data_IF_892908471850
#
_entry.id   IF_892908471850
#
_cell.length_a   1.000
_cell.length_b   1.000
_cell.length_c   1.000
_cell.angle_alpha   90.00
_cell.angle_beta   90.00
_cell.angle_gamma   90.00
#
_symmetry.space_group_name_H-M   'P 1'
#
loop_
_entity.id
_entity.type
_entity.pdbx_description
1 polymer ?
#
# COMPACT_ATOMS: atom_id res chain seq x y z
N UNK A 1 18.06 5.36 -42.26
CA UNK A 1 18.23 4.72 -40.53
C UNK A 1 16.97 5.07 -39.89
N UNK A 2 15.58 4.33 -39.33
CA UNK A 2 14.68 4.60 -38.71
C UNK A 2 15.49 4.81 -37.33
N UNK A 3 15.59 6.16 -36.84
CA UNK A 3 15.43 6.38 -35.44
C UNK A 3 14.83 5.49 -34.66
N UNK A 4 15.85 4.40 -33.40
CA UNK A 4 15.59 3.49 -32.74
C UNK A 4 14.00 3.65 -31.76
N UNK A 5 12.73 3.59 -31.90
CA UNK A 5 11.46 4.10 -31.46
C UNK A 5 11.72 3.57 -30.08
N UNK A 6 11.51 4.24 -29.32
CA UNK A 6 11.42 3.85 -27.81
C UNK A 6 10.96 3.12 -27.39
N UNK A 7 10.88 1.41 -27.19
CA UNK A 7 10.05 0.56 -26.91
C UNK A 7 9.44 0.73 -25.22
N UNK A 8 8.42 0.29 -25.18
CA UNK A 8 7.94 0.38 -23.34
C UNK A 8 7.25 -1.15 -23.23
N UNK A 9 7.26 -1.29 -22.03
CA UNK A 9 6.93 -2.53 -21.53
C UNK A 9 5.34 -2.20 -20.29
N UNK A 10 5.17 -2.90 -20.84
CA UNK A 10 3.93 -2.84 -19.69
C UNK A 10 4.00 -4.10 -18.84
N UNK A 11 4.03 -2.89 -17.61
CA UNK A 11 4.16 -4.38 -16.39
C UNK A 11 2.90 -4.10 -15.15
N UNK A 12 2.39 -5.56 -14.57
CA UNK A 12 1.24 -6.05 -14.02
C UNK A 12 1.95 -5.77 -12.32
N UNK A 13 1.16 -5.20 -11.50
CA UNK A 13 1.39 -4.89 -10.21
C UNK A 13 0.40 -5.36 -9.70
N UNK A 14 0.50 -6.90 -8.69
CA UNK A 14 -0.57 -6.74 -7.70
C UNK A 14 -0.62 -6.40 -6.03
N UNK A 15 -1.44 -5.86 -5.72
CA UNK A 15 -1.51 -5.15 -4.58
C UNK A 15 -2.52 -6.30 -3.95
N UNK A 16 -1.97 -7.46 -3.25
CA UNK A 16 -2.69 -8.51 -2.51
C UNK A 16 -2.72 -8.18 -1.13
N UNK A 17 -4.01 -8.30 -0.45
CA UNK A 17 -4.20 -7.43 0.80
C UNK A 17 -4.51 -8.58 1.54
N UNK A 18 -4.32 -9.14 2.75
CA UNK A 18 -5.29 -10.01 3.33
C UNK A 18 -5.14 -8.79 4.95
N UNK A 19 -6.31 -9.52 6.10
CA UNK A 19 -5.93 -9.30 7.38
C UNK A 19 -6.16 -10.52 8.21
N UNK A 20 -5.17 -10.71 9.11
CA UNK A 20 -5.06 -11.74 9.91
C UNK A 20 -4.99 -11.04 11.59
N UNK A 21 -4.99 -11.04 12.50
CA UNK A 21 -5.09 -10.78 14.38
C UNK A 21 -5.08 -9.72 14.21
N UNK A 22 -5.99 -8.94 13.55
CA UNK A 22 -5.92 -7.58 13.69
C UNK A 22 -5.04 -7.22 12.91
N UNK A 23 -3.84 -7.37 12.22
CA UNK A 23 -3.02 -6.77 11.12
C UNK A 23 -3.41 -6.51 9.97
N UNK A 24 -3.13 -5.92 9.52
CA UNK A 24 -3.24 -5.61 7.91
C UNK A 24 -1.92 -5.86 7.02
N UNK A 25 -1.87 -7.25 5.60
CA UNK A 25 -0.84 -7.52 5.48
C UNK A 25 -1.13 -7.50 4.16
N UNK A 26 0.46 -7.37 3.49
CA UNK A 26 0.64 -7.14 2.41
C UNK A 26 1.67 -8.02 1.53
N UNK A 27 1.14 -8.99 0.37
CA UNK A 27 1.69 -9.77 0.13
C UNK A 27 3.07 -9.22 -0.74
N UNK A 28 4.07 -10.07 -0.21
CA UNK A 28 5.35 -9.43 -0.97
C UNK A 28 6.25 -10.50 -1.46
N UNK A 29 7.22 -10.29 -2.72
CA UNK A 29 7.93 -11.60 -3.23
C UNK A 29 9.53 -10.65 -2.87
N UNK A 30 10.24 -11.43 -2.67
CA UNK A 30 11.35 -10.92 -2.89
C UNK A 30 11.90 -10.95 -4.38
N UNK A 31 12.88 -9.77 -4.65
CA UNK A 31 13.04 -9.35 -6.05
C UNK A 31 14.48 -9.72 -6.55
N UNK A 32 14.77 -10.46 -7.19
CA UNK A 32 16.15 -11.07 -7.97
C UNK A 32 15.92 -9.32 -8.69
N UNK A 33 17.63 -9.60 -8.34
CA UNK A 33 17.96 -7.97 -8.86
C UNK A 33 18.08 -7.49 -10.97
N UNK A 34 17.24 -8.56 -11.38
CA UNK A 34 17.18 -8.79 -12.81
C UNK A 34 15.83 -9.31 -13.78
N UNK A 35 15.23 -9.04 -12.49
CA UNK A 35 13.82 -10.07 -13.01
C UNK A 35 12.88 -9.43 -14.03
N UNK A 36 13.15 -8.25 -14.69
CA UNK A 36 12.34 -8.02 -15.70
C UNK A 36 13.61 -8.43 -17.33
N UNK A 37 14.25 -9.05 -17.52
CA UNK A 37 14.95 -9.85 -18.37
C UNK A 37 13.81 -10.76 -18.78
N UNK A 38 14.30 -10.95 -19.65
CA UNK A 38 13.63 -12.09 -20.67
C UNK A 38 14.14 -13.40 -20.19
N UNK A 39 13.28 -14.76 -20.71
CA UNK A 39 13.92 -15.69 -20.22
C UNK A 39 14.95 -16.40 -20.73
N UNK A 40 16.14 -15.38 -21.75
CA UNK A 40 16.96 -15.64 -22.94
C UNK A 40 18.44 -15.28 -21.73
N UNK A 41 17.59 -14.43 -20.94
CA UNK A 41 19.13 -13.29 -19.94
C UNK A 41 19.24 -14.02 -18.22
N UNK A 42 18.84 -15.08 -18.33
CA UNK A 42 18.70 -15.81 -16.58
C UNK A 42 20.33 -16.55 -16.17
N UNK A 43 20.88 -14.92 -16.25
CA UNK A 43 22.10 -15.71 -15.61
C UNK A 43 21.72 -15.65 -13.74
N UNK A 44 22.35 -16.97 -13.62
CA UNK A 44 21.82 -16.96 -11.57
C UNK A 44 22.16 -16.11 -11.04
N UNK A 45 21.85 -14.68 -10.69
CA UNK A 45 21.91 -14.08 -9.57
C UNK A 45 21.36 -14.48 -8.86
N UNK A 46 22.08 -14.61 -7.62
CA UNK A 46 21.96 -15.59 -6.42
C UNK A 46 20.83 -14.34 -5.43
N UNK A 47 19.79 -14.68 -4.91
CA UNK A 47 18.72 -13.68 -4.55
C UNK A 47 19.47 -13.78 -2.83
N UNK A 48 20.58 -12.50 -2.45
CA UNK A 48 20.75 -12.30 -1.13
C UNK A 48 19.78 -12.17 -0.57
N UNK A 49 20.07 -12.37 1.10
CA UNK A 49 18.90 -12.14 2.03
C UNK A 49 19.14 -10.09 2.28
N UNK A 50 19.64 -9.68 1.32
CA UNK A 50 19.82 -8.16 1.37
C UNK A 50 18.90 -7.53 0.35
N UNK A 51 18.21 -8.19 -0.93
CA UNK A 51 17.17 -7.58 -2.13
C UNK A 51 15.87 -7.44 -0.96
N UNK A 52 15.92 -5.97 -1.47
CA UNK A 52 14.19 -5.38 -1.06
C UNK A 52 12.68 -5.95 -1.68
N UNK A 53 12.08 -6.12 -0.61
CA UNK A 53 10.75 -6.58 -0.92
C UNK A 53 10.55 -6.20 -2.36
N UNK A 54 9.23 -6.69 -3.19
CA UNK A 54 8.49 -6.02 -3.99
C UNK A 54 7.28 -6.60 -3.96
N UNK A 55 6.05 -5.88 -4.97
CA UNK A 55 5.00 -6.66 -4.79
C UNK A 55 5.17 -7.42 -5.80
N UNK A 56 4.02 -8.20 -6.12
CA UNK A 56 4.03 -9.79 -7.03
C UNK A 56 3.42 -8.64 -8.58
N UNK A 57 5.09 -8.99 -9.62
CA UNK A 57 4.82 -7.94 -10.37
C UNK A 57 4.90 -9.39 -11.97
N UNK A 58 4.78 -8.68 -12.87
CA UNK A 58 5.31 -9.15 -14.16
C UNK A 58 4.80 -8.22 -15.44
N UNK A 59 5.54 -8.78 -16.88
CA UNK A 59 5.36 -8.18 -17.46
C UNK A 59 3.99 -8.47 -18.35
N UNK A 60 3.30 -7.80 -19.00
CA UNK A 60 2.30 -8.12 -19.84
C UNK A 60 2.64 -8.71 -21.42
N UNK A 61 2.35 -9.97 -21.77
CA UNK A 61 2.66 -10.22 -22.86
C UNK A 61 1.49 -10.60 -23.88
N UNK A 62 1.54 -9.86 -24.76
CA UNK A 62 0.62 -9.52 -25.71
C UNK A 62 -0.06 -10.87 -26.46
N UNK A 63 0.84 -12.07 -26.97
CA UNK A 63 0.99 -13.12 -27.51
C UNK A 63 0.55 -14.34 -26.00
N UNK A 64 0.34 -14.28 -25.35
CA UNK A 64 0.41 -15.17 -24.23
C UNK A 64 -0.97 -14.55 -23.40
N UNK A 65 -0.87 -13.56 -22.85
CA UNK A 65 -2.31 -12.72 -22.14
C UNK A 65 -3.60 -11.99 -23.04
N UNK A 66 -4.32 -12.96 -22.88
CA UNK A 66 -5.50 -12.33 -23.51
C UNK A 66 -6.06 -11.09 -23.29
N UNK A 67 -5.53 -10.67 -22.19
CA UNK A 67 -6.42 -9.62 -20.97
C UNK A 67 -4.95 -9.44 -20.10
N UNK A 68 -5.04 -8.06 -19.68
CA UNK A 68 -4.27 -7.27 -18.43
C UNK A 68 -4.29 -8.29 -17.20
N UNK A 69 -5.92 -8.75 -16.91
CA UNK A 69 -5.60 -9.19 -15.57
C UNK A 69 -5.48 -10.54 -15.78
N UNK A 70 -6.11 -11.62 -17.04
CA UNK A 70 -5.32 -12.93 -17.15
C UNK A 70 -4.05 -12.46 -16.95
N UNK A 71 -2.95 -11.96 -17.46
CA UNK A 71 -1.74 -12.22 -17.50
C UNK A 71 -1.28 -11.66 -15.79
N UNK A 72 -2.02 -10.71 -15.17
CA UNK A 72 -1.94 -10.89 -13.92
C UNK A 72 -2.21 -11.70 -12.40
N UNK A 73 -3.34 -12.69 -12.88
CA UNK A 73 -3.76 -13.97 -12.40
C UNK A 73 -2.43 -15.10 -12.68
N UNK A 74 -1.97 -15.51 -13.90
CA UNK A 74 -0.93 -16.16 -14.40
C UNK A 74 0.52 -15.76 -13.31
N UNK A 75 0.37 -14.47 -13.30
CA UNK A 75 1.82 -13.57 -12.67
C UNK A 75 1.60 -14.15 -11.04
N UNK A 76 0.49 -14.13 -10.29
CA UNK A 76 0.48 -14.10 -9.04
C UNK A 76 0.67 -15.18 -8.97
N UNK A 77 -0.46 -16.19 -9.28
CA UNK A 77 -0.19 -17.67 -9.02
C UNK A 77 1.19 -18.93 -9.52
N UNK A 78 1.81 -18.10 -9.98
CA UNK A 78 3.21 -18.64 -10.74
C UNK A 78 4.16 -18.20 -9.54
N UNK A 79 3.85 -17.22 -8.67
CA UNK A 79 4.92 -16.77 -7.84
C UNK A 79 4.90 -16.66 -6.09
N UNK A 80 3.37 -17.11 -6.06
CA UNK A 80 2.71 -16.98 -4.60
C UNK A 80 1.58 -18.58 -4.53
N UNK A 81 1.73 -19.00 -5.82
CA UNK A 81 0.47 -20.31 -5.63
C UNK A 81 -1.06 -20.06 -5.44
N UNK A 82 -1.08 -18.32 -5.09
CA UNK A 82 -2.71 -17.82 -5.21
C UNK A 82 -3.49 -17.65 -6.39
N UNK A 83 -4.79 -18.33 -6.24
CA UNK A 83 -5.79 -18.13 -7.15
C UNK A 83 -6.39 -16.88 -6.95
N UNK A 84 -6.33 -15.60 -7.45
CA UNK A 84 -6.91 -14.44 -6.53
C UNK A 84 -8.63 -14.41 -7.04
N UNK A 85 -9.33 -14.36 -6.63
CA UNK A 85 -11.04 -14.15 -7.15
C UNK A 85 -10.96 -13.03 -7.80
N UNK A 86 -11.89 -11.70 -7.34
CA UNK A 86 -12.30 -10.74 -7.75
C UNK A 86 -10.90 -9.30 -7.96
N UNK A 87 -10.26 -8.80 -8.91
CA UNK A 87 -9.35 -8.18 -8.88
C UNK A 87 -9.78 -6.45 -9.24
N UNK A 88 -9.17 -5.52 -8.81
CA UNK A 88 -9.92 -3.75 -9.51
C UNK A 88 -8.44 -3.81 -9.90
N UNK A 89 -8.45 -3.03 -11.27
CA UNK A 89 -7.36 -1.79 -11.10
C UNK A 89 -7.35 -0.62 -10.50
N UNK A 90 -5.86 -0.47 -9.73
CA UNK A 90 -5.79 1.24 -9.24
C UNK A 90 -5.89 1.86 -9.89
N UNK A 91 -4.43 1.92 -10.40
CA UNK A 91 -3.63 2.89 -11.50
C UNK A 91 -3.06 2.43 -12.21
N UNK A 92 -2.66 4.01 -13.39
CA UNK A 92 -1.35 3.19 -14.11
C UNK A 92 -0.42 3.99 -13.86
N UNK A 93 0.94 3.86 -13.86
CA UNK A 93 2.07 4.09 -13.30
C UNK A 93 2.86 3.85 -14.51
N UNK A 94 3.56 5.56 -14.79
CA UNK A 94 3.85 5.55 -16.47
C UNK A 94 4.95 6.93 -15.62
N UNK A 95 5.47 7.25 -14.90
CA UNK A 95 6.23 8.34 -14.66
C UNK A 95 7.51 7.67 -15.68
N UNK A 96 8.44 8.64 -16.45
CA UNK A 96 9.82 8.45 -16.32
C UNK A 96 10.69 8.10 -15.05
N UNK A 97 11.60 7.26 -15.51
CA UNK A 97 12.92 6.74 -14.59
C UNK A 97 12.06 5.49 -13.61
N UNK A 98 11.02 5.81 -13.58
CA UNK A 98 10.52 4.66 -12.42
C UNK A 98 11.13 3.56 -12.28
N UNK A 99 12.01 2.56 -13.20
CA UNK A 99 13.17 2.01 -13.22
C UNK A 99 14.33 2.31 -13.52
N UNK A 100 15.70 2.61 -13.00
CA UNK A 100 16.55 3.04 -13.49
C UNK A 100 17.41 2.32 -14.52
N UNK A 101 16.74 1.64 -14.88
CA UNK A 101 17.68 0.95 -16.33
C UNK A 101 17.02 1.51 -17.47
N UNK A 102 16.02 2.64 -17.27
CA UNK A 102 15.26 3.78 -18.40
C UNK A 102 16.21 4.07 -18.79
N UNK A 103 17.08 5.18 -17.68
CA UNK A 103 18.38 5.68 -17.56
C UNK A 103 19.50 5.47 -17.93
N UNK A 104 19.52 4.16 -18.31
CA UNK A 104 20.63 3.23 -19.29
C UNK A 104 20.45 2.89 -20.50
N UNK A 105 19.42 3.60 -20.75
CA UNK A 105 18.75 3.15 -21.99
C UNK A 105 17.91 1.81 -22.19
N UNK A 106 17.28 1.10 -21.37
CA UNK A 106 16.40 0.40 -21.18
C UNK A 106 15.16 0.62 -21.79
N UNK A 107 13.90 0.27 -21.92
CA UNK A 107 12.41 -0.05 -22.16
C UNK A 107 11.64 1.12 -21.24
N UNK A 108 11.03 1.97 -21.32
CA UNK A 108 10.18 2.23 -20.52
C UNK A 108 9.61 1.71 -19.74
N UNK A 109 9.09 1.56 -18.38
CA UNK A 109 7.93 0.60 -17.84
C UNK A 109 7.05 1.45 -17.34
N UNK A 110 6.17 0.53 -17.95
CA UNK A 110 4.63 1.58 -17.81
C UNK A 110 3.76 0.80 -16.73
N UNK A 111 3.47 0.47 -15.25
CA UNK A 111 2.60 -0.36 -14.67
C UNK A 111 1.11 -0.36 -14.34
N UNK A 112 0.47 -0.98 -14.66
CA UNK A 112 -0.23 -0.98 -14.17
C UNK A 112 -0.96 -2.02 -12.99
N UNK A 113 -1.12 -1.33 -11.89
CA UNK A 113 -1.55 -1.75 -10.46
C UNK A 113 -3.37 -2.27 -10.44
N UNK A 114 -3.47 -3.28 -9.73
CA UNK A 114 -4.21 -4.18 -9.78
C UNK A 114 -4.36 -4.45 -7.71
N UNK A 115 -5.80 -4.14 -7.57
CA UNK A 115 -5.81 -4.58 -5.53
C UNK A 115 -6.86 -5.85 -5.72
N UNK A 116 -6.23 -6.64 -4.64
CA UNK A 116 -7.19 -8.13 -4.53
C UNK A 116 -6.94 -7.84 -2.86
N UNK A 117 -8.05 -8.66 -2.77
CA UNK A 117 -8.55 -8.43 -1.01
C UNK A 117 -8.72 -10.31 -1.12
N UNK A 118 -7.58 -10.71 -0.21
CA UNK A 118 -8.20 -12.02 0.15
C UNK A 118 -8.08 -12.42 1.41
N UNK A 119 -8.89 -13.90 1.71
CA UNK A 119 -7.95 -13.86 3.24
C UNK A 119 -6.95 -14.55 2.98
N UNK A 120 -5.78 -14.48 4.05
CA UNK A 120 -4.78 -15.04 4.53
C UNK A 120 -4.57 -16.40 4.24
N UNK A 121 -3.83 -17.23 3.15
CA UNK A 121 -3.86 -18.64 3.10
C UNK A 121 -1.97 -18.98 2.71
N UNK A 122 -1.59 -20.25 2.99
CA UNK A 122 -0.57 -20.90 3.03
C UNK A 122 -0.14 -20.43 1.78
N UNK A 123 1.53 -19.87 1.43
CA UNK A 123 1.97 -19.73 0.25
C UNK A 123 2.72 -20.98 -0.59
N UNK A 124 2.61 -21.17 -1.78
CA UNK A 124 3.17 -22.15 -2.34
C UNK A 124 3.90 -22.10 -3.64
N UNK A 125 3.90 -21.23 -4.13
CA UNK A 125 4.42 -20.22 -5.00
C UNK A 125 6.12 -20.51 -5.37
N UNK A 126 6.53 -20.24 -6.66
CA UNK A 126 8.48 -19.99 -6.82
C UNK A 126 8.73 -19.03 -6.51
N UNK A 127 7.96 -18.05 -6.25
CA UNK A 127 8.85 -16.79 -5.22
C UNK A 127 8.75 -17.18 -3.98
N UNK A 128 9.69 -16.27 -3.57
CA UNK A 128 9.81 -16.43 -2.03
C UNK A 128 9.21 -15.08 -1.42
N UNK A 129 8.00 -15.89 -1.18
CA UNK A 129 6.31 -14.97 -0.92
C UNK A 129 6.20 -14.74 0.33
N UNK A 130 6.00 -13.63 1.11
CA UNK A 130 5.71 -13.49 2.72
C UNK A 130 4.44 -12.61 2.36
N UNK A 131 4.04 -12.46 3.46
CA UNK A 131 3.18 -12.03 4.24
C UNK A 131 3.53 -10.60 5.37
N UNK A 132 3.81 -9.13 5.50
CA UNK A 132 4.36 -8.41 5.62
C UNK A 132 3.24 -7.20 6.38
N UNK A 133 3.38 -6.55 7.34
CA UNK A 133 2.82 -6.29 8.36
C UNK A 133 2.66 -4.45 7.31
N UNK A 134 1.69 -4.36 6.40
CA UNK A 134 1.39 -3.28 5.21
C UNK A 134 2.15 -1.82 6.43
N UNK A 135 1.74 -1.73 7.88
CA UNK A 135 2.38 -0.26 8.68
C UNK A 135 3.70 -0.47 8.77
N UNK A 136 4.78 -1.90 8.55
CA UNK A 136 6.07 -1.59 8.73
C UNK A 136 6.53 -0.42 7.54
N UNK A 137 5.58 -0.30 6.45
CA UNK A 137 6.01 0.42 5.11
C UNK A 137 5.70 1.81 5.65
N UNK A 138 4.82 1.97 6.53
CA UNK A 138 4.38 3.48 6.56
C UNK A 138 3.60 3.23 8.04
N UNK A 139 4.49 3.58 8.93
CA UNK A 139 4.53 3.57 10.39
C UNK A 139 4.05 4.85 11.35
N UNK A 140 3.69 6.02 10.09
CA UNK A 140 2.96 6.86 10.51
C UNK A 140 1.67 7.18 10.18
N UNK A 141 1.01 5.76 9.65
CA UNK A 141 -0.30 5.49 9.16
C UNK A 141 -1.48 4.31 10.27
N UNK A 142 -0.61 4.14 11.36
CA UNK A 142 -1.39 3.37 12.53
C UNK A 142 -1.37 3.88 13.59
N UNK A 143 -2.73 4.54 13.53
CA UNK A 143 -3.05 5.50 14.76
C UNK A 143 -4.01 4.50 15.73
N UNK A 144 -3.43 3.45 15.71
CA UNK A 144 -4.89 2.84 16.93
C UNK A 144 -4.62 2.87 18.03
N UNK A 145 -3.17 3.13 18.53
CA UNK A 145 -2.84 3.33 19.84
C UNK A 145 -3.00 4.98 20.12
N UNK A 146 -3.04 5.93 19.17
CA UNK A 146 -2.91 7.23 19.11
C UNK A 146 -2.35 7.65 17.94
N UNK A 147 -1.74 9.13 18.02
CA UNK A 147 -1.03 9.45 17.16
C UNK A 147 -0.02 9.38 17.27
N UNK A 148 0.83 8.90 15.66
CA UNK A 148 2.09 8.21 16.02
C UNK A 148 3.43 9.32 16.59
N UNK A 149 3.97 8.85 17.18
CA UNK A 149 5.08 9.90 17.74
C UNK A 149 5.92 10.30 17.09
N UNK A 150 6.53 9.37 15.38
CA UNK A 150 7.21 9.66 14.51
C UNK A 150 7.09 10.73 13.83
N UNK A 151 5.75 10.92 13.51
CA UNK A 151 5.01 11.84 13.05
C UNK A 151 5.48 13.87 13.72
N UNK A 152 5.34 13.75 15.16
CA UNK A 152 5.95 15.31 15.96
C UNK A 152 7.39 14.77 16.14
N UNK A 153 8.21 13.79 16.22
CA UNK A 153 9.32 13.60 16.93
C UNK A 153 10.19 13.56 15.61
N UNK A 154 9.73 12.94 14.53
CA UNK A 154 11.30 13.19 13.47
C UNK A 154 10.58 13.72 11.86
N UNK A 155 9.44 13.60 11.50
CA UNK A 155 8.53 13.76 10.57
C UNK A 155 8.57 15.27 10.19
N UNK A 156 7.92 15.99 11.15
CA UNK A 156 7.34 17.49 10.94
C UNK A 156 8.84 18.42 11.29
N UNK A 157 9.19 18.22 12.42
CA UNK A 157 10.39 18.90 12.67
C UNK A 157 11.68 18.96 10.97
N UNK A 158 11.52 17.74 10.70
CA UNK A 158 12.52 17.48 9.48
C UNK A 158 12.05 18.01 7.99
N UNK A 159 10.91 17.66 7.81
CA UNK A 159 10.15 18.43 6.92
C UNK A 159 10.42 20.13 6.72
N UNK A 160 9.55 20.52 8.02
CA UNK A 160 9.87 21.81 8.07
C UNK A 160 11.49 22.78 7.91
N UNK A 161 12.74 22.03 8.61
CA UNK A 161 13.85 22.23 8.31
C UNK A 161 14.25 22.20 6.88
N UNK A 162 13.56 21.17 5.59
CA UNK A 162 13.74 21.10 5.03
C UNK A 162 12.97 22.43 3.78
N UNK A 163 11.72 22.55 4.39
CA UNK A 163 11.26 24.16 3.77
C UNK A 163 12.10 25.01 4.24
N UNK A 164 12.26 25.49 5.04
CA UNK A 164 13.23 26.32 5.61
C UNK A 164 14.46 27.21 4.81
N UNK A 165 15.01 25.33 4.62
CA UNK A 165 16.15 25.77 3.58
C UNK A 165 15.75 25.80 2.25
N UNK A 166 14.31 25.79 1.38
CA UNK A 166 14.00 26.02 0.11
C UNK A 166 13.88 27.86 0.06
N UNK A 167 13.60 28.21 1.41
CA UNK A 167 13.22 29.93 1.64
C UNK A 167 11.63 30.11 1.26
N UNK A 168 11.55 31.73 1.52
CA UNK A 168 10.63 32.21 1.49
C UNK A 168 9.69 32.60 0.34
N UNK A 169 9.80 32.24 -0.82
CA UNK A 169 9.73 32.01 -2.37
C UNK A 169 8.47 31.11 -2.26
N UNK A 170 7.89 31.30 -3.19
CA UNK A 170 6.79 30.67 -3.62
C UNK A 170 6.86 28.97 -3.23
N UNK A 171 8.10 28.68 -3.38
CA UNK A 171 7.91 27.09 -3.61
C UNK A 171 7.74 27.11 -2.00
N UNK A 172 8.56 27.79 -1.36
CA UNK A 172 8.42 27.40 -0.09
C UNK A 172 6.83 27.74 0.91
N UNK A 173 6.33 28.66 0.32
CA UNK A 173 5.11 28.54 0.66
C UNK A 173 3.79 27.02 -0.24
N UNK A 174 3.99 26.47 -1.06
CA UNK A 174 3.46 25.50 -1.74
C UNK A 174 4.02 24.08 -0.69
N UNK A 175 4.93 24.43 -0.37
CA UNK A 175 5.53 23.08 0.15
C UNK A 175 4.86 23.00 1.65
N UNK A 176 4.82 24.19 2.57
CA UNK A 176 4.46 24.71 4.10
C UNK A 176 2.79 24.16 3.77
N UNK A 177 1.92 24.74 2.76
CA UNK A 177 0.74 24.39 3.02
C UNK A 177 0.52 22.47 2.75
N UNK A 178 1.10 22.24 1.62
CA UNK A 178 1.83 20.73 1.88
C UNK A 178 1.98 20.01 3.38
N UNK A 179 2.93 20.46 3.28
CA UNK A 179 3.08 20.06 5.03
C UNK A 179 1.56 20.28 5.45
N UNK A 180 1.22 21.07 5.85
CA UNK A 180 0.12 21.44 6.73
C UNK A 180 -1.41 20.55 6.53
N UNK A 181 -1.64 20.48 4.83
CA UNK A 181 -2.66 19.13 4.55
C UNK A 181 -2.35 17.89 4.77
N UNK A 182 -0.94 17.54 4.44
CA UNK A 182 -0.32 16.10 4.68
C UNK A 182 -0.04 15.88 6.00
N UNK A 183 0.55 16.45 7.13
CA UNK A 183 0.73 16.11 8.60
C UNK A 183 0.01 16.95 9.37
N UNK A 184 -0.58 17.87 8.96
CA UNK A 184 -1.87 19.29 10.00
C UNK A 184 -0.93 19.46 10.93
N UNK A 185 -1.67 20.23 11.63
CA UNK A 185 -1.33 20.19 12.96
C UNK A 185 -2.28 19.77 14.41
N UNK A 186 -1.80 19.26 15.27
CA UNK A 186 -2.30 18.20 16.27
C UNK A 186 -3.99 18.84 16.24
N UNK A 187 -4.21 19.62 16.17
CA UNK A 187 -5.80 19.84 16.43
C UNK A 187 -6.50 19.90 14.54
N UNK A 188 -5.70 19.23 14.03
CA UNK A 188 -6.43 19.47 12.85
C UNK A 188 -7.49 17.94 12.52
N UNK A 189 -7.99 17.52 11.93
CA UNK A 189 -8.22 15.73 11.57
C UNK A 189 -7.19 15.59 10.53
N UNK A 190 -7.34 14.61 10.99
CA UNK A 190 -6.34 13.78 10.04
C UNK A 190 -6.90 12.82 8.60
N UNK A 191 -6.51 13.13 7.86
CA UNK A 191 -7.40 12.51 6.30
C UNK A 191 -6.85 11.45 6.49
N UNK A 192 -7.04 9.93 6.55
CA UNK A 192 -6.91 8.59 6.41
C UNK A 192 -6.52 8.32 5.01
N UNK A 193 -6.92 9.30 3.85
CA UNK A 193 -6.73 8.92 2.52
C UNK A 193 -5.45 9.28 1.96
N UNK A 194 -4.99 10.55 2.36
CA UNK A 194 -3.94 11.59 2.15
C UNK A 194 -2.65 10.19 2.13
N UNK A 195 -2.67 9.24 2.57
CA UNK A 195 -1.43 8.12 2.30
C UNK A 195 -0.56 8.07 1.30
N UNK A 196 -0.65 8.55 -0.28
CA UNK A 196 0.33 8.98 -1.47
C UNK A 196 0.75 10.56 -0.77
N UNK A 197 0.07 11.50 -0.76
CA UNK A 197 0.30 12.73 -0.69
C UNK A 197 1.68 12.67 0.83
N UNK A 198 1.41 12.21 1.40
CA UNK A 198 2.83 11.71 2.62
C UNK A 198 3.99 11.50 2.37
N UNK A 199 3.57 10.42 1.60
CA UNK A 199 4.53 9.50 1.05
C UNK A 199 5.41 10.51 0.09
N UNK A 200 4.43 11.13 -1.01
CA UNK A 200 5.50 12.08 -2.09
C UNK A 200 6.01 13.34 -1.05
N UNK A 201 5.78 13.54 -0.49
CA UNK A 201 6.51 14.66 0.25
C UNK A 201 7.66 14.26 0.87
N UNK A 202 7.86 13.08 2.27
CA UNK A 202 9.08 12.56 2.52
C UNK A 202 10.02 12.18 1.65
N UNK A 203 9.63 11.45 0.15
CA UNK A 203 10.08 11.26 -1.05
C UNK A 203 10.77 12.70 -1.27
N UNK A 204 10.14 13.30 -1.97
CA UNK A 204 10.80 14.83 -2.62
C UNK A 204 11.53 15.37 -1.52
N UNK A 205 11.40 15.67 -0.01
CA UNK A 205 12.13 15.65 1.11
C UNK A 205 13.61 14.98 0.84
N UNK A 206 13.48 13.49 0.30
CA UNK A 206 14.88 13.31 0.55
C UNK A 206 14.58 12.10 1.99
N UNK A 207 14.02 12.13 2.87
CA UNK A 207 14.13 11.44 3.90
C UNK A 207 13.75 9.97 3.96
N UNK A 208 13.08 9.31 3.11
CA UNK A 208 13.35 7.68 2.83
C UNK A 208 14.25 7.11 1.95
N UNK A 209 14.30 5.90 2.52
CA UNK A 209 15.31 4.76 1.74
C UNK A 209 14.73 4.72 0.17
N UNK A 210 13.64 5.21 -0.23
CA UNK A 210 13.65 4.99 -1.95
C UNK A 210 14.01 6.55 -2.55
N UNK A 211 13.96 7.45 -1.71
CA UNK A 211 14.79 8.62 -2.38
C UNK A 211 15.87 8.86 -2.33
N UNK A 212 16.71 8.20 -1.00
CA UNK A 212 17.97 7.92 -1.20
C UNK A 212 18.96 6.95 -1.97
N UNK A 213 18.13 5.87 -2.10
CA UNK A 213 18.78 5.13 -3.24
C UNK A 213 18.44 6.39 -4.93
N UNK A 214 17.25 6.10 -5.18
CA UNK A 214 17.35 6.78 -6.64
C UNK A 214 17.52 7.87 -6.81
N UNK A 215 18.17 8.85 -5.57
CA UNK A 215 19.45 9.73 -6.25
C UNK A 215 20.86 8.83 -6.27
N UNK A 216 21.09 7.92 -5.41
CA UNK A 216 22.52 8.04 -5.58
C UNK A 216 22.35 6.84 -7.19
N UNK A 217 21.70 6.59 -7.75
CA UNK A 217 21.21 5.69 -9.25
C UNK A 217 21.28 7.24 -10.12
N UNK A 218 20.33 8.06 -9.94
CA UNK A 218 20.45 9.47 -10.71
C UNK A 218 22.32 9.73 -10.72
N UNK A 219 23.11 10.44 -9.53
CA UNK A 219 24.31 10.77 -9.35
C UNK A 219 25.26 9.67 -10.09
N UNK A 220 25.28 8.22 -10.49
CA UNK A 220 25.80 7.56 -10.93
C UNK A 220 26.03 7.68 -12.49
N UNK A 221 24.54 7.60 -13.23
CA UNK A 221 24.07 7.50 -14.03
C UNK A 221 24.61 8.80 -15.14
N UNK A 222 24.27 10.25 -14.39
CA UNK A 222 24.99 11.15 -14.52
C UNK A 222 26.25 11.94 -15.06
N UNK A 223 27.09 10.50 -13.92
CA UNK A 223 28.74 10.92 -13.87
C UNK A 223 28.91 11.70 -12.62
N UNK A 224 28.19 11.97 -11.64
CA UNK A 224 28.62 12.98 -10.95
C UNK A 224 28.30 12.29 -9.62
N UNK A 225 29.39 12.61 -9.12
CA UNK A 225 30.10 11.78 -7.63
C UNK A 225 28.78 11.64 -6.36
N UNK A 226 28.30 10.43 -6.41
CA UNK A 226 27.19 10.27 -5.52
C UNK A 226 27.68 10.57 -4.18
N UNK A 227 27.31 11.38 -3.39
CA UNK A 227 26.89 11.68 -2.37
C UNK A 227 26.56 10.52 -1.22
N UNK A 228 26.96 9.57 -1.14
CA UNK A 228 27.03 8.77 -0.14
C UNK A 228 26.14 9.20 1.20
N UNK A 229 24.75 8.58 1.83
CA UNK A 229 24.36 9.07 2.71
C UNK A 229 25.10 8.48 4.07
N UNK A 230 25.15 9.41 5.25
CA UNK A 230 26.01 8.76 6.54
C UNK A 230 25.16 8.22 6.82
N UNK A 231 25.64 7.37 8.20
CA UNK A 231 24.54 6.51 8.88
C UNK A 231 23.83 6.80 9.85
N UNK A 232 23.77 8.52 10.19
CA UNK A 232 22.35 8.82 10.65
C UNK A 232 21.29 9.25 9.80
N UNK A 233 21.44 9.49 8.43
CA UNK A 233 20.50 9.83 7.13
C UNK A 233 19.67 8.26 7.30
N UNK A 234 20.64 7.22 7.03
CA UNK A 234 20.12 5.70 7.00
C UNK A 234 19.41 5.46 7.82
N UNK A 235 20.09 5.46 9.14
CA UNK A 235 19.26 5.34 10.38
C UNK A 235 17.50 5.91 10.73
N UNK A 236 18.09 7.41 10.01
CA UNK A 236 16.83 8.22 9.99
C UNK A 236 15.55 7.56 8.80
N UNK A 237 16.09 7.40 8.14
CA UNK A 237 15.40 6.96 6.88
C UNK A 237 14.57 5.57 7.02
N UNK A 238 15.14 4.16 7.95
CA UNK A 238 14.61 3.22 8.49
C UNK A 238 13.51 3.39 9.40
N UNK A 239 13.42 4.19 10.04
CA UNK A 239 12.48 4.73 11.40
C UNK A 239 11.10 4.76 10.52
N UNK A 240 11.50 5.76 8.86
CA UNK A 240 9.86 5.52 7.90
C UNK A 240 9.79 4.44 7.27
N UNK A 241 10.30 3.62 8.02
CA UNK A 241 9.73 2.46 7.61
C UNK A 241 10.49 1.18 6.32
N UNK A 242 10.48 0.56 6.27
CA UNK A 242 10.97 -0.37 5.47
C UNK A 242 11.00 -0.16 4.05
N UNK A 243 12.14 0.11 3.17
CA UNK A 243 12.48 0.68 1.60
C UNK A 243 11.53 -0.61 0.57
N UNK A 244 11.40 -0.67 -0.16
CA UNK A 244 10.44 -1.63 -1.34
C UNK A 244 11.25 -0.79 -2.47
N UNK A 245 11.14 -2.51 -3.59
CA UNK A 245 11.98 -2.02 -4.70
C UNK A 245 11.40 -1.05 -5.36
N UNK A 246 12.12 -0.58 -6.91
CA UNK A 246 11.29 0.33 -7.56
C UNK A 246 10.80 1.67 -6.70
N UNK A 247 9.52 2.11 -7.22
CA UNK A 247 8.03 2.87 -6.87
C UNK A 247 7.17 1.77 -6.11
N UNK A 248 7.94 0.85 -5.91
CA UNK A 248 6.15 -0.40 -5.46
C UNK A 248 5.84 0.45 -4.16
N UNK A 249 6.37 1.06 -3.05
CA UNK A 249 5.76 1.61 -2.02
C UNK A 249 4.77 2.75 -2.14
N UNK A 250 5.42 3.41 -3.52
CA UNK A 250 4.44 4.47 -4.50
C UNK A 250 3.05 3.78 -4.26
N UNK A 251 3.14 2.65 -5.66
CA UNK A 251 2.30 2.02 -5.70
C UNK A 251 1.54 1.49 -4.55
N UNK A 252 2.25 1.28 -3.85
CA UNK A 252 1.10 0.23 -2.19
C UNK A 252 0.22 1.67 -1.82
N UNK A 253 1.05 2.99 -1.22
CA UNK A 253 0.56 4.14 -0.73
C UNK A 253 -0.65 4.27 -1.52
N UNK A 254 -0.68 4.58 -2.87
CA UNK A 254 -2.17 4.49 -3.43
C UNK A 254 -2.81 3.64 -3.34
N UNK A 255 -2.62 2.51 -2.74
CA UNK A 255 -3.66 1.39 -2.66
C UNK A 255 -4.13 1.72 -1.22
N UNK A 256 -3.52 2.28 -0.52
CA UNK A 256 -3.89 2.04 1.01
C UNK A 256 -5.21 3.08 1.24
N UNK A 257 -4.67 4.38 0.61
CA UNK A 257 -5.87 5.46 0.28
C UNK A 257 -7.02 4.84 -0.61
N UNK A 258 -6.80 4.61 -1.76
CA UNK A 258 -7.79 3.69 -2.16
C UNK A 258 -8.92 2.75 -1.37
N UNK A 259 -8.23 1.74 -0.54
CA UNK A 259 -9.12 1.61 0.14
C UNK A 259 -9.83 1.51 1.31
N UNK A 260 -8.96 2.90 2.19
CA UNK A 260 -9.69 3.84 3.13
C UNK A 260 -10.67 4.29 2.48
N UNK A 261 -10.56 5.43 1.33
CA UNK A 261 -11.58 5.63 0.60
C UNK A 261 -13.05 4.93 0.41
N UNK A 262 -12.86 3.78 -0.45
CA UNK A 262 -13.55 2.93 -0.39
C UNK A 262 -14.26 2.12 0.92
N UNK A 263 -13.83 2.04 1.95
CA UNK A 263 -14.50 1.75 3.38
C UNK A 263 -15.27 2.21 3.39
N UNK A 264 -15.63 3.66 3.19
CA UNK A 264 -17.09 4.27 3.16
C UNK A 264 -18.14 4.14 2.95
N UNK A 265 -17.59 3.77 1.12
CA UNK A 265 -18.82 3.80 0.55
C UNK A 265 -19.33 2.49 -0.34
N UNK A 266 -18.07 1.63 -0.07
CA UNK A 266 -17.99 0.08 -0.91
C UNK A 266 -17.85 -0.64 0.50
N UNK A 267 -18.63 -2.36 0.23
CA UNK A 267 -18.66 -3.01 1.01
C UNK A 267 -17.29 -3.91 1.05
N UNK A 268 -16.08 -3.73 0.62
CA UNK A 268 -15.22 -4.24 0.45
C UNK A 268 -14.22 -5.11 1.52
N UNK A 269 -14.44 -4.81 2.41
CA UNK A 269 -14.12 -5.47 3.79
C UNK A 269 -15.27 -7.30 4.11
N UNK A 270 -15.85 -7.52 3.49
CA UNK A 270 -16.15 -8.64 3.44
C UNK A 270 -15.59 -9.39 2.84
N UNK A 271 -15.07 -9.08 1.58
CA UNK A 271 -14.43 -10.43 1.16
C UNK A 271 -12.90 -10.67 2.42
N UNK A 272 -12.51 -9.89 2.98
CA UNK A 272 -11.08 -10.09 3.88
C UNK A 272 -11.94 -11.18 5.12
N UNK A 273 -13.39 -11.19 5.36
CA UNK A 273 -14.12 -11.89 6.55
C UNK A 273 -14.17 -13.61 5.98
N UNK A 274 -15.05 -14.44 6.85
CA UNK A 274 -15.41 -15.60 6.76
C UNK A 274 -16.99 -15.45 6.33
N UNK A 275 -17.34 -16.38 5.88
CA UNK A 275 -18.94 -16.56 5.41
C UNK A 275 -19.84 -15.60 6.35
N UNK A 276 -19.52 -16.45 7.48
CA UNK A 276 -20.06 -15.82 8.94
C UNK A 276 -19.16 -15.58 9.77
N UNK A 277 -19.32 -14.33 10.71
CA UNK A 277 -18.32 -13.72 11.48
C UNK A 277 -19.07 -12.89 12.49
N UNK A 278 -18.76 -12.60 13.32
CA UNK A 278 -19.03 -11.76 14.51
C UNK A 278 -18.87 -10.13 14.02
N UNK A 279 -19.58 -9.39 14.93
CA UNK A 279 -19.54 -7.92 14.89
C UNK A 279 -18.26 -7.48 14.72
N UNK A 280 -17.60 -8.13 16.47
CA UNK A 280 -16.38 -7.65 16.94
C UNK A 280 -14.94 -7.70 15.44
N UNK A 281 -15.21 -9.12 14.89
CA UNK A 281 -14.42 -9.71 13.34
C UNK A 281 -14.46 -8.50 12.68
N UNK A 282 -15.54 -8.46 12.38
CA UNK A 282 -15.55 -6.86 11.71
C UNK A 282 -14.91 -5.59 11.55
N UNK A 283 -15.60 -5.68 12.82
CA UNK A 283 -14.74 -4.02 13.65
C UNK A 283 -13.45 -4.52 13.76
N UNK A 284 -12.83 -5.14 14.20
CA UNK A 284 -11.50 -5.13 13.83
C UNK A 284 -10.35 -5.28 12.36
N UNK A 285 -11.29 -6.11 11.24
CA UNK A 285 -10.86 -5.70 9.96
C UNK A 285 -11.12 -4.24 9.92
N UNK A 286 -12.16 -3.42 9.67
CA UNK A 286 -11.99 -1.63 9.61
C UNK A 286 -10.97 -1.24 10.32
N UNK A 287 -11.47 -1.69 11.18
CA UNK A 287 -10.17 -0.74 12.40
C UNK A 287 -8.79 -1.30 11.79
N UNK A 288 -8.39 -2.48 11.07
CA UNK A 288 -6.86 -2.82 10.47
C UNK A 288 -6.45 -2.20 9.42
N UNK A 289 -7.38 -2.21 8.72
CA UNK A 289 -7.40 -1.23 7.68
C UNK A 289 -7.53 0.18 7.54
N UNK A 290 -8.23 1.08 8.03
CA UNK A 290 -8.04 2.08 8.85
C UNK A 290 -7.29 2.80 9.15
N UNK A 291 -6.85 2.14 9.83
CA UNK A 291 -5.56 2.42 11.29
C UNK A 291 -6.34 3.49 12.36
N UNK A 292 -7.21 3.37 12.73
CA UNK A 292 -8.32 3.84 13.70
C UNK A 292 -8.64 3.07 14.68
N UNK A 293 -8.90 3.41 15.78
CA UNK A 293 -9.79 2.29 16.61
C UNK A 293 -11.55 2.88 16.64
N UNK A 294 -12.59 2.24 16.86
CA UNK A 294 -13.55 2.73 16.52
C UNK A 294 -14.58 2.28 17.44
N UNK A 295 -15.22 3.69 18.21
CA UNK A 295 -16.33 3.49 19.08
C UNK A 295 -17.33 1.89 19.00
N UNK A 296 -17.11 0.89 19.67
CA UNK A 296 -17.79 0.08 19.65
C UNK A 296 -19.64 -0.02 19.35
N UNK A 297 -20.00 0.79 20.10
CA UNK A 297 -21.44 0.43 20.00
C UNK A 297 -21.86 1.75 18.81
N UNK A 298 -21.21 2.81 18.21
CA UNK A 298 -21.33 3.25 16.98
C UNK A 298 -21.55 2.73 15.97
N UNK A 299 -20.00 1.79 15.70
CA UNK A 299 -19.99 0.86 14.65
C UNK A 299 -20.75 -0.16 14.42
N UNK A 300 -21.31 -0.96 15.74
CA UNK A 300 -22.66 -1.91 15.16
C UNK A 300 -23.58 -1.07 15.22
N UNK A 301 -23.87 0.30 15.65
CA UNK A 301 -25.24 0.85 15.25
C UNK A 301 -25.10 0.77 13.35
N UNK A 302 -24.24 1.37 13.16
CA UNK A 302 -23.88 2.24 11.52
C UNK A 302 -24.13 0.42 11.00
N UNK A 303 -23.22 -0.17 11.32
CA UNK A 303 -23.83 -1.55 10.62
C UNK A 303 -25.23 -2.31 10.65
N UNK A 304 -25.49 -2.35 11.68
CA UNK A 304 -26.84 -3.32 11.62
C UNK A 304 -27.71 -2.37 10.99
N UNK A 305 -27.89 -0.67 11.19
CA UNK A 305 -28.88 0.02 10.83
C UNK A 305 -29.04 0.71 9.04
N UNK A 306 -27.34 0.38 9.28
CA UNK A 306 -27.19 -0.17 7.60
C UNK A 306 -27.33 -0.95 6.61
N UNK A 307 -28.19 -2.18 7.21
CA UNK A 307 -28.48 -2.99 6.79
C UNK A 307 -27.72 -3.69 6.13
N UNK A 308 -26.62 -3.64 6.43
CA UNK A 308 -25.11 -4.57 6.13
C UNK A 308 -24.92 -5.66 6.09
N UNK A 309 -25.26 -6.22 7.51
CA UNK A 309 -25.51 -7.58 8.10
C UNK A 309 -26.64 -8.12 8.44
N UNK A 310 -26.74 -9.13 8.31
CA UNK A 310 -28.15 -9.62 8.83
C UNK A 310 -27.44 -11.29 9.75
N UNK A 311 -28.30 -11.73 11.11
CA UNK A 311 -27.71 -12.12 11.99
C UNK A 311 -28.09 -13.65 11.09
N UNK A 312 -27.03 -14.78 11.59
CA UNK A 312 -27.45 -16.15 11.09
C UNK A 312 -28.42 -16.96 11.96
N UNK A 313 -28.70 -16.66 13.20
CA UNK A 313 -29.12 -17.53 14.18
C UNK A 313 -28.72 -18.16 14.53
N UNK A 314 -26.86 -18.15 14.60
CA UNK A 314 -25.83 -18.78 14.86
C UNK A 314 -24.87 -18.44 16.16
N UNK A 315 -24.55 -18.66 16.86
CA UNK A 315 -23.34 -18.27 17.17
C UNK A 315 -22.01 -19.08 17.58
N UNK A 316 -20.84 -18.40 18.00
CA UNK A 316 -19.33 -18.59 17.83
C UNK A 316 -19.50 -19.59 18.71
N UNK A 317 -18.86 -20.65 18.70
CA UNK A 317 -18.50 -21.79 20.29
C UNK A 317 -17.39 -21.46 20.50
N UNK A 318 -16.52 -20.82 19.34
CA UNK A 318 -15.00 -21.24 20.01
C UNK A 318 -14.30 -20.10 20.34
N UNK A 319 -15.43 -18.84 21.01
CA UNK A 319 -14.67 -17.60 21.58
C UNK A 319 -14.71 -18.16 23.39
N UNK A 320 -13.28 -17.84 24.25
CA UNK A 320 -13.41 -17.98 25.33
C UNK A 320 -14.58 -16.71 25.94
N UNK A 321 -15.92 -17.68 26.40
CA UNK A 321 -16.62 -16.38 26.98
C UNK A 321 -17.71 -16.95 26.36
N UNK A 322 -18.50 -15.62 27.10
CA UNK A 322 -20.28 -15.89 26.31
C UNK A 322 -20.21 -15.57 24.84
N UNK A 323 -20.79 -17.04 24.01
CA UNK A 323 -20.74 -17.25 22.35
C UNK A 323 -21.24 -15.82 21.93
N UNK A 324 -20.32 -15.37 20.49
CA UNK A 324 -20.83 -14.35 20.10
C UNK A 324 -21.97 -14.62 19.55
N UNK A 325 -22.47 -13.86 18.79
CA UNK A 325 -23.77 -13.86 17.49
C UNK A 325 -22.91 -13.80 16.34
N UNK A 326 -23.13 -14.86 15.06
CA UNK A 326 -22.97 -14.88 13.72
C UNK A 326 -23.70 -13.95 13.08
N UNK A 327 -23.11 -13.16 12.30
CA UNK A 327 -23.71 -12.50 11.47
C UNK A 327 -23.39 -12.65 9.75
N UNK A 328 -23.63 -12.59 8.70
CA UNK A 328 -23.62 -12.61 7.43
C UNK A 328 -23.47 -11.33 6.67
N UNK A 329 -23.00 -11.35 5.83
CA UNK A 329 -22.91 -9.75 4.65
C UNK A 329 -24.47 -10.18 3.82
N UNK A 330 -25.20 -9.32 4.13
CA UNK A 330 -26.43 -9.17 3.11
C UNK A 330 -26.41 -8.46 1.66
N UNK A 331 -25.93 -9.45 0.79
CA UNK A 331 -25.70 -8.62 -0.88
C UNK A 331 -26.56 -7.80 -1.32
N UNK A 332 -27.88 -8.55 -0.72
CA UNK A 332 -29.62 -7.57 -1.50
C UNK A 332 -28.95 -5.83 -1.33
N UNK A 333 -28.24 -5.31 -0.46
CA UNK A 333 -27.85 -4.21 0.09
C UNK A 333 -27.37 -3.30 -1.29
N UNK A 334 -26.86 -4.36 -2.08
CA UNK A 334 -25.88 -3.79 -2.96
C UNK A 334 -26.77 -3.15 -3.98
N UNK A 335 -28.17 -4.06 -4.64
CA UNK A 335 -29.06 -3.50 -5.56
C UNK A 335 -29.86 -2.10 -4.77
N UNK A 336 -30.04 -2.48 -3.68
CA UNK A 336 -30.99 -1.39 -2.60
C UNK A 336 -29.90 0.02 -2.38
N UNK A 337 -28.85 0.00 -2.25
CA UNK A 337 -28.03 1.61 -2.10
C UNK A 337 -27.10 1.70 -3.04
N UNK A 338 -26.66 2.79 -3.68
CA UNK A 338 -25.19 3.15 -4.49
C UNK A 338 -24.55 3.19 -3.48
N UNK A 339 -24.24 3.55 -2.64
CA UNK A 339 -23.02 4.02 -1.33
C UNK A 339 -23.42 2.97 -0.16
N UNK A 340 -22.69 1.48 -0.28
CA UNK A 340 -22.77 0.33 0.84
C UNK A 340 -22.00 0.58 1.52
N UNK A 341 -20.59 1.54 2.02
CA UNK A 341 -19.99 1.05 2.80
C UNK A 341 -20.00 0.98 4.35
N UNK A 342 -18.62 0.71 5.53
CA UNK A 342 -19.01 -0.04 6.55
C UNK A 342 -18.77 1.72 6.78
N UNK A 343 -18.50 2.90 6.20
CA UNK A 343 -18.37 4.12 6.95
C UNK A 343 -16.83 4.03 8.17
N UNK A 344 -16.05 4.78 7.85
CA UNK A 344 -14.82 5.62 8.77
C UNK A 344 -15.60 6.85 9.45
N UNK A 345 -15.78 6.86 10.74
CA UNK A 345 -16.09 8.55 11.67
C UNK A 345 -14.75 9.18 11.00
N UNK A 346 -15.38 10.03 11.03
CA UNK A 346 -14.44 11.16 11.13
C UNK A 346 -13.22 11.29 12.13
N UNK A 347 -11.89 11.20 11.74
CA UNK A 347 -11.03 10.82 12.77
C UNK A 347 -11.34 11.68 14.14
N UNK A 348 -10.67 11.01 15.12
CA UNK A 348 -10.91 11.94 16.54
C UNK A 348 -10.34 13.22 16.64
N UNK A 349 -10.86 14.38 16.88
CA UNK A 349 -10.54 15.90 17.61
C UNK A 349 -9.49 15.45 18.88
N UNK A 350 -8.16 15.22 18.47
CA UNK A 350 -7.96 14.96 19.84
C UNK A 350 -7.89 16.65 20.28
N UNK A 351 -8.58 16.54 21.98
CA UNK A 351 -8.92 17.69 22.35
C UNK A 351 -6.96 18.02 23.52
N UNK A 352 -6.85 18.95 23.26
CA UNK A 352 -5.16 19.27 24.21
C UNK A 352 -4.84 18.73 25.17
#
# INVERSE_FOLDING_TARGET
>A
MAEPRASAVIGLNAIIIAVTDEVPRILTVQRAAHSLATPAQKGEAEAGSDSPVALPFGPFDPDQHRTLELGLHNWVEQQTGLDLGYVEQLYTFGDRYRDPREQAGGPRLVSVGYIALVRQVPLSGAGAAEWHNWYDFFPWEDWREGRPAIIDQAIRPNLQNWIDGIGDGEMGATYQERLSIAFGPEAAPWDFERVLERYELLYEAGMIGEALRDAQISAAISGQPASRPDGATLAAAELLGTPMALDNRRVLATALGRIRGKLKYRPVVFDLLAPNFTLLQLQRVVEALGGVRLHKQNFRRLVINGGLVEPTGQRDSQARGRPAELFRFRREVLSERPASGVGLPAAPRYSA
#
